data_IF_907769787412
#
_entry.id   IF_907769787412
#
_cell.length_a   1.000
_cell.length_b   1.000
_cell.length_c   1.000
_cell.angle_alpha   90.00
_cell.angle_beta   90.00
_cell.angle_gamma   90.00
#
_symmetry.space_group_name_H-M   'P 1'
#
loop_
_entity.id
_entity.type
_entity.pdbx_description
1 polymer ?
#
# COMPACT_ATOMS: atom_id res chain seq x y z
N UNK A 1 38.53 51.22 -14.31
CA UNK A 1 38.93 50.44 -12.94
C UNK A 1 37.95 49.50 -12.70
N UNK A 2 38.11 48.02 -12.75
CA UNK A 2 37.49 47.13 -12.41
C UNK A 2 37.96 46.89 -11.06
N UNK A 3 36.53 46.75 -10.39
CA UNK A 3 36.31 46.23 -9.50
C UNK A 3 36.39 44.93 -9.16
N UNK A 4 37.30 43.55 -8.65
CA UNK A 4 36.99 42.27 -8.60
C UNK A 4 36.52 42.15 -7.25
N UNK A 5 34.83 42.03 -7.27
CA UNK A 5 34.63 41.38 -5.85
C UNK A 5 35.21 39.87 -5.81
N UNK A 6 36.24 39.62 -5.36
CA UNK A 6 36.90 38.24 -4.80
C UNK A 6 35.55 37.61 -3.58
N UNK A 7 34.44 37.05 -4.39
CA UNK A 7 34.21 35.87 -3.44
C UNK A 7 34.90 34.91 -2.89
N UNK A 8 35.01 35.34 -1.67
CA UNK A 8 35.91 34.20 -0.88
C UNK A 8 35.30 33.01 -0.36
N UNK A 9 35.24 31.96 -1.81
CA UNK A 9 35.06 30.43 -1.01
C UNK A 9 36.06 29.96 0.00
N UNK A 10 35.05 29.65 1.10
CA UNK A 10 36.19 29.46 2.50
C UNK A 10 35.35 29.86 3.82
N UNK A 11 33.98 29.25 3.65
CA UNK A 11 33.70 28.61 4.76
C UNK A 11 32.72 27.70 4.36
N UNK A 12 32.91 26.45 5.23
CA UNK A 12 31.75 25.46 5.34
C UNK A 12 30.63 25.96 5.39
N UNK A 13 30.01 25.61 4.76
CA UNK A 13 28.56 25.82 4.58
C UNK A 13 28.01 24.61 5.82
N UNK A 14 27.34 25.20 6.52
CA UNK A 14 27.58 24.12 7.80
C UNK A 14 25.96 23.15 7.08
N UNK A 15 26.26 22.03 7.45
CA UNK A 15 25.32 21.06 6.59
C UNK A 15 23.83 21.45 7.06
N UNK A 16 23.76 21.72 8.65
CA UNK A 16 22.40 22.42 9.28
C UNK A 16 21.57 23.69 8.11
N UNK A 17 22.40 24.67 7.62
CA UNK A 17 21.90 25.14 6.81
C UNK A 17 21.15 24.48 5.34
N UNK A 18 22.07 23.68 5.00
CA UNK A 18 21.33 22.97 3.52
C UNK A 18 20.25 21.99 4.31
N UNK A 19 20.19 21.51 5.38
CA UNK A 19 18.73 20.75 5.75
C UNK A 19 17.98 21.71 5.89
N UNK A 20 17.80 23.12 6.01
CA UNK A 20 17.05 24.11 6.46
C UNK A 20 15.98 24.29 4.90
N UNK A 21 16.74 24.44 3.90
CA UNK A 21 16.41 24.45 2.12
C UNK A 21 16.06 23.71 2.11
N UNK A 22 16.02 22.01 2.43
CA UNK A 22 15.91 20.96 1.53
C UNK A 22 14.90 19.96 2.27
N UNK A 23 14.18 21.01 3.01
CA UNK A 23 12.42 20.37 3.77
C UNK A 23 11.69 20.13 2.82
N UNK A 24 11.95 18.89 2.00
CA UNK A 24 11.18 17.83 1.04
C UNK A 24 9.85 17.43 1.82
N UNK A 25 8.65 17.14 1.21
CA UNK A 25 7.44 16.99 1.56
C UNK A 25 7.53 15.03 1.36
N UNK A 26 8.69 14.59 2.82
CA UNK A 26 8.33 13.04 2.69
C UNK A 26 7.45 13.02 3.67
N UNK A 27 6.69 11.72 3.41
CA UNK A 27 5.58 11.11 4.71
C UNK A 27 6.03 10.25 5.42
N UNK A 28 7.62 10.64 5.49
CA UNK A 28 8.04 9.85 6.92
C UNK A 28 8.79 10.93 7.81
N UNK A 29 8.52 11.26 8.79
CA UNK A 29 8.99 11.98 9.98
C UNK A 29 9.78 11.64 10.56
N UNK A 30 10.35 10.62 10.28
CA UNK A 30 11.68 9.78 11.42
C UNK A 30 13.05 9.94 10.88
N UNK A 31 13.37 10.65 9.61
CA UNK A 31 14.55 10.25 8.68
C UNK A 31 15.40 11.65 8.82
N UNK A 32 16.41 12.24 9.55
CA UNK A 32 17.19 13.35 9.69
C UNK A 32 18.36 13.51 8.59
N UNK A 33 18.35 12.44 7.80
CA UNK A 33 18.89 12.21 6.56
C UNK A 33 18.13 11.53 5.17
N UNK A 34 18.90 11.65 4.14
CA UNK A 34 18.83 11.88 2.89
C UNK A 34 18.26 10.57 2.32
N UNK A 35 17.50 10.02 2.00
CA UNK A 35 17.18 8.27 1.11
C UNK A 35 18.09 8.23 0.49
N UNK A 36 18.06 6.63 0.38
CA UNK A 36 19.29 5.81 -0.19
C UNK A 36 19.05 6.46 -1.93
N UNK A 37 17.96 6.86 -2.35
CA UNK A 37 17.58 7.49 -3.86
C UNK A 37 17.99 8.68 -4.08
N UNK A 38 17.68 9.46 -2.67
CA UNK A 38 18.36 11.03 -2.88
C UNK A 38 19.67 11.07 -2.42
N UNK A 39 20.74 9.98 -1.52
CA UNK A 39 21.74 9.90 -2.01
C UNK A 39 22.36 10.11 -3.11
N UNK A 40 21.80 8.90 -4.05
CA UNK A 40 22.04 8.24 -4.81
C UNK A 40 22.04 9.45 -6.58
N UNK A 41 20.39 10.06 -6.20
CA UNK A 41 20.56 11.44 -7.33
C UNK A 41 21.59 12.59 -6.87
N UNK A 42 21.64 12.84 -6.14
CA UNK A 42 22.91 13.47 -4.99
C UNK A 42 24.28 13.56 -6.08
N UNK A 43 24.97 12.07 -6.23
CA UNK A 43 25.49 11.48 -6.22
C UNK A 43 25.81 11.58 -8.39
N UNK A 44 24.93 10.91 -8.48
CA UNK A 44 24.64 10.94 -10.26
C UNK A 44 23.98 12.02 -10.79
N UNK A 45 24.47 13.34 -10.81
CA UNK A 45 23.82 14.70 -11.20
C UNK A 45 22.91 14.45 -12.92
N UNK A 46 23.53 13.54 -13.61
CA UNK A 46 23.22 13.19 -15.01
C UNK A 46 21.90 12.13 -14.99
N UNK A 47 22.32 11.20 -14.33
CA UNK A 47 21.03 9.75 -13.90
C UNK A 47 19.71 10.85 -13.17
N UNK A 48 20.29 12.11 -12.46
CA UNK A 48 18.73 12.98 -12.00
C UNK A 48 18.33 13.88 -13.06
N UNK A 49 19.24 14.42 -13.85
CA UNK A 49 18.39 15.09 -14.92
C UNK A 49 17.57 14.09 -16.08
N UNK A 50 18.27 13.08 -16.57
CA UNK A 50 17.55 11.98 -16.93
C UNK A 50 15.79 11.72 -16.43
N UNK A 51 15.97 11.58 -14.94
CA UNK A 51 15.14 11.02 -14.27
C UNK A 51 13.68 12.53 -14.40
N UNK A 52 14.42 13.45 -14.25
CA UNK A 52 13.19 14.55 -14.18
C UNK A 52 12.77 14.77 -15.41
N UNK A 53 13.59 14.71 -16.82
CA UNK A 53 12.75 14.26 -18.30
C UNK A 53 12.01 13.47 -18.58
N UNK A 54 12.56 12.13 -18.02
CA UNK A 54 10.96 11.55 -18.10
C UNK A 54 9.87 11.62 -17.00
N UNK A 55 10.10 12.07 -16.04
CA UNK A 55 9.22 12.34 -15.09
C UNK A 55 8.09 13.51 -15.75
N UNK A 56 8.47 14.62 -15.98
CA UNK A 56 8.69 15.60 -17.06
C UNK A 56 7.10 14.85 -18.38
N UNK A 57 8.22 14.04 -19.31
CA UNK A 57 7.61 13.49 -19.92
C UNK A 57 6.14 12.81 -19.51
N UNK A 58 6.37 11.86 -18.36
CA UNK A 58 5.06 11.64 -17.79
C UNK A 58 4.01 11.64 -17.76
N UNK A 59 4.12 13.40 -16.65
CA UNK A 59 3.46 14.43 -15.94
C UNK A 59 2.95 14.95 -17.39
N UNK A 60 3.19 15.13 -18.22
CA UNK A 60 2.52 15.66 -19.73
C UNK A 60 1.42 14.60 -20.08
N UNK A 61 1.88 13.82 -20.38
CA UNK A 61 1.14 12.51 -21.09
C UNK A 61 -0.17 12.22 -19.99
N UNK A 62 -0.35 12.09 -18.52
CA UNK A 62 -1.19 12.06 -17.74
C UNK A 62 -1.78 13.52 -17.97
N UNK A 63 -1.41 14.75 -17.67
CA UNK A 63 -2.13 15.64 -18.04
C UNK A 63 -2.79 15.87 -19.34
N UNK A 64 -2.82 15.21 -20.29
CA UNK A 64 -3.40 14.81 -21.43
C UNK A 64 -4.21 13.37 -21.37
N UNK A 65 -3.64 12.57 -20.98
CA UNK A 65 -4.93 11.49 -20.32
C UNK A 65 -6.02 12.31 -19.74
N UNK A 66 -5.68 13.45 -18.30
CA UNK A 66 -7.12 13.95 -17.75
C UNK A 66 -7.79 14.79 -18.27
N UNK A 67 -7.10 15.19 -19.79
CA UNK A 67 -7.74 16.39 -20.48
C UNK A 67 -8.78 15.54 -21.05
N UNK A 68 -8.60 14.23 -21.59
CA UNK A 68 -8.91 13.26 -22.63
C UNK A 68 -10.36 12.64 -21.51
N UNK A 69 -10.08 12.32 -20.77
CA UNK A 69 -10.93 12.01 -19.28
C UNK A 69 -12.64 12.76 -19.33
N UNK A 70 -11.40 13.92 -19.50
CA UNK A 70 -12.83 15.14 -18.55
C UNK A 70 -14.00 15.41 -20.32
N UNK A 71 -13.57 14.63 -21.69
CA UNK A 71 -14.22 15.27 -22.71
C UNK A 71 -14.29 13.55 -23.15
N UNK A 72 -14.23 12.29 -22.30
CA UNK A 72 -14.42 11.02 -22.58
C UNK A 72 -16.11 11.31 -22.79
N UNK A 73 -16.88 11.85 -21.72
CA UNK A 73 -18.25 11.56 -22.29
C UNK A 73 -18.76 12.59 -23.41
N UNK A 74 -18.28 13.18 -23.47
CA UNK A 74 -18.84 14.44 -25.12
C UNK A 74 -18.09 12.84 -26.24
N UNK A 75 -17.57 12.36 -26.08
CA UNK A 75 -16.57 11.31 -26.92
C UNK A 75 -17.39 10.36 -27.45
N UNK A 76 -18.21 10.18 -25.86
CA UNK A 76 -18.94 8.58 -26.32
C UNK A 76 -20.23 9.21 -26.44
N UNK A 77 -20.80 9.91 -25.83
CA UNK A 77 -22.44 10.72 -26.40
C UNK A 77 -22.22 11.14 -27.93
N UNK A 78 -20.92 11.51 -28.82
CA UNK A 78 -21.06 11.67 -30.18
C UNK A 78 -21.19 10.46 -30.79
N UNK A 79 -20.19 9.92 -30.37
CA UNK A 79 -20.08 8.59 -30.58
C UNK A 79 -21.36 7.75 -30.87
N UNK A 80 -21.90 7.52 -29.65
CA UNK A 80 -24.01 7.28 -29.54
C UNK A 80 -24.23 7.64 -30.74
N UNK A 81 -23.96 9.42 -30.61
CA UNK A 81 -24.97 9.89 -32.10
C UNK A 81 -24.75 9.36 -33.51
N UNK A 82 -23.32 8.84 -33.98
CA UNK A 82 -22.81 8.50 -34.77
C UNK A 82 -23.65 6.99 -35.20
N UNK A 83 -23.24 6.31 -34.20
CA UNK A 83 -23.83 4.76 -34.01
C UNK A 83 -25.12 4.87 -34.30
N UNK A 84 -26.19 5.79 -33.67
CA UNK A 84 -27.58 6.21 -33.36
C UNK A 84 -28.32 6.46 -34.56
N UNK A 85 -27.13 7.84 -35.65
CA UNK A 85 -27.65 8.20 -36.73
C UNK A 85 -27.81 7.78 -37.70
N UNK A 86 -27.46 6.37 -37.66
CA UNK A 86 -27.14 5.27 -38.64
C UNK A 86 -29.01 4.69 -38.34
N UNK A 87 -29.98 4.75 -39.44
CA UNK A 87 -31.24 4.60 -39.25
C UNK A 87 -31.28 2.92 -39.93
N UNK A 88 -31.40 1.82 -38.96
CA UNK A 88 -31.70 0.52 -39.59
C UNK A 88 -32.24 0.12 -40.95
N UNK A 89 -32.87 1.56 -41.79
CA UNK A 89 -33.53 0.80 -43.00
C UNK A 89 -33.30 2.36 -44.06
N UNK A 90 -32.07 3.50 -43.70
CA UNK A 90 -32.15 4.41 -44.73
C UNK A 90 -31.12 3.50 -45.92
N UNK A 91 -32.10 3.14 -47.41
CA UNK A 91 -31.42 3.28 -48.37
C UNK A 91 -30.49 2.15 -48.69
N UNK A 92 -30.17 1.61 -49.32
CA UNK A 92 -28.62 0.60 -49.77
C UNK A 92 -27.88 1.56 -50.23
N UNK A 93 -26.42 1.73 -49.80
CA UNK A 93 -25.62 2.70 -50.55
C UNK A 93 -25.30 1.83 -51.86
N UNK A 94 -25.85 2.38 -53.23
CA UNK A 94 -25.20 2.07 -54.39
C UNK A 94 -23.94 1.40 -54.72
N UNK A 95 -23.05 1.53 -54.09
CA UNK A 95 -22.04 1.14 -53.45
C UNK A 95 -21.27 0.90 -51.87
N UNK A 96 -21.90 -0.48 -51.58
CA UNK A 96 -20.67 -1.27 -50.32
C UNK A 96 -20.31 -2.34 -51.05
N UNK A 97 -18.22 -2.16 -50.97
CA UNK A 97 -17.81 -3.33 -51.21
C UNK A 97 -18.64 -4.35 -50.34
N UNK A 98 -19.31 -5.38 -51.14
CA UNK A 98 -19.86 -6.91 -50.42
C UNK A 98 -18.82 -7.34 -49.59
N UNK A 99 -19.13 -7.47 -48.19
CA UNK A 99 -18.48 -7.85 -47.26
C UNK A 99 -19.01 -8.94 -46.77
N UNK A 100 -18.81 -10.08 -47.20
CA UNK A 100 -18.98 -11.51 -47.38
C UNK A 100 -19.59 -12.20 -46.03
N UNK A 101 -20.85 -12.18 -46.14
CA UNK A 101 -21.73 -12.28 -44.80
C UNK A 101 -21.33 -13.76 -44.27
N UNK A 102 -19.96 -14.38 -44.28
CA UNK A 102 -19.11 -15.14 -44.11
C UNK A 102 -18.77 -15.00 -43.02
N UNK A 103 -19.72 -14.93 -41.91
CA UNK A 103 -18.80 -14.86 -40.59
C UNK A 103 -20.07 -14.59 -39.41
N UNK A 104 -21.16 -14.60 -39.52
CA UNK A 104 -22.18 -14.22 -39.25
C UNK A 104 -22.86 -15.85 -38.10
N UNK A 105 -22.67 -16.74 -39.00
CA UNK A 105 -23.12 -17.82 -38.25
C UNK A 105 -21.55 -18.32 -37.80
N UNK A 106 -20.12 -17.71 -37.72
CA UNK A 106 -19.42 -18.34 -37.71
C UNK A 106 -19.07 -17.71 -35.92
N UNK A 107 -19.75 -16.27 -35.87
CA UNK A 107 -19.85 -16.13 -34.22
C UNK A 107 -21.05 -16.64 -33.57
N UNK A 108 -22.37 -16.66 -34.45
CA UNK A 108 -23.33 -17.18 -33.42
C UNK A 108 -22.72 -18.93 -33.00
N UNK A 109 -21.53 -19.83 -34.01
CA UNK A 109 -20.98 -20.90 -33.11
C UNK A 109 -20.21 -20.91 -32.33
N UNK A 110 -19.49 -19.98 -32.03
CA UNK A 110 -18.35 -19.45 -30.97
C UNK A 110 -19.29 -19.02 -30.00
N UNK A 111 -20.35 -18.29 -30.19
CA UNK A 111 -21.24 -17.87 -29.30
C UNK A 111 -21.81 -19.14 -28.22
N UNK A 112 -22.19 -19.98 -29.08
CA UNK A 112 -22.66 -21.47 -28.54
C UNK A 112 -21.81 -21.86 -27.96
N UNK A 113 -20.38 -21.92 -28.43
CA UNK A 113 -19.55 -22.91 -27.83
C UNK A 113 -18.90 -22.48 -26.50
N UNK A 114 -18.93 -21.12 -26.14
CA UNK A 114 -18.75 -20.40 -24.89
C UNK A 114 -19.93 -20.42 -24.34
N UNK A 115 -20.77 -20.27 -24.62
CA UNK A 115 -22.12 -21.05 -23.66
C UNK A 115 -21.99 -22.15 -22.96
N UNK A 116 -21.86 -23.08 -24.03
CA UNK A 116 -21.64 -24.69 -23.57
C UNK A 116 -20.23 -25.31 -22.69
N UNK A 117 -19.17 -24.23 -22.70
CA UNK A 117 -18.06 -24.59 -22.04
C UNK A 117 -18.52 -23.58 -20.58
N UNK A 118 -19.12 -22.25 -20.46
CA UNK A 118 -19.70 -22.26 -19.34
C UNK A 118 -20.33 -22.97 -18.39
N UNK A 119 -21.17 -23.76 -19.14
CA UNK A 119 -22.43 -24.61 -18.58
C UNK A 119 -21.36 -25.61 -18.57
N UNK A 120 -20.60 -26.74 -18.77
CA UNK A 120 -19.49 -27.52 -18.45
C UNK A 120 -18.97 -27.24 -17.39
N UNK A 121 -18.25 -25.50 -17.15
CA UNK A 121 -17.25 -25.24 -16.05
C UNK A 121 -17.81 -25.21 -14.83
N UNK A 122 -19.02 -24.95 -15.16
CA UNK A 122 -20.04 -24.45 -14.01
C UNK A 122 -20.67 -26.02 -13.51
N UNK A 123 -21.08 -27.12 -14.70
CA UNK A 123 -21.53 -28.13 -13.91
C UNK A 123 -20.01 -29.28 -12.95
N UNK A 124 -18.83 -28.47 -13.49
CA UNK A 124 -17.82 -29.06 -12.95
C UNK A 124 -17.14 -28.23 -11.57
N UNK A 125 -17.70 -27.38 -11.22
CA UNK A 125 -16.79 -26.13 -10.01
C UNK A 125 -18.27 -26.04 -9.33
N UNK A 126 -19.53 -26.37 -9.79
CA UNK A 126 -20.45 -26.05 -8.40
C UNK A 126 -20.30 -27.43 -7.64
N UNK A 127 -20.70 -28.77 -7.94
CA UNK A 127 -20.30 -29.96 -7.09
C UNK A 127 -18.61 -30.14 -5.94
N UNK A 128 -18.22 -29.49 -6.85
CA UNK A 128 -16.41 -29.06 -6.17
C UNK A 128 -16.48 -28.32 -5.14
N UNK A 129 -17.28 -27.21 -5.21
CA UNK A 129 -17.47 -26.57 -4.19
C UNK A 129 -18.35 -26.99 -2.81
N UNK A 130 -19.48 -27.36 -2.99
CA UNK A 130 -20.62 -28.21 -2.12
C UNK A 130 -19.71 -29.11 -1.43
N UNK A 131 -18.86 -29.92 -2.50
CA UNK A 131 -18.04 -31.13 -1.91
C UNK A 131 -16.97 -30.36 -0.73
N UNK A 132 -16.45 -29.24 -0.89
CA UNK A 132 -15.31 -28.18 -0.41
C UNK A 132 -16.24 -27.57 0.70
N UNK A 133 -17.43 -27.49 0.73
CA UNK A 133 -18.18 -26.28 1.54
C UNK A 133 -18.68 -27.40 2.86
N UNK A 134 -19.58 -28.68 2.11
CA UNK A 134 -19.09 -29.75 2.96
C UNK A 134 -18.23 -30.32 4.04
N UNK A 135 -17.24 -30.59 3.40
CA UNK A 135 -15.94 -30.92 4.12
C UNK A 135 -15.23 -29.61 5.03
N UNK A 136 -15.45 -28.07 5.05
CA UNK A 136 -15.00 -26.94 5.53
C UNK A 136 -16.12 -26.86 6.46
N UNK A 137 -17.75 -27.08 6.37
CA UNK A 137 -18.91 -26.56 7.08
C UNK A 137 -19.09 -27.00 8.43
N UNK A 138 -17.75 -27.54 9.14
CA UNK A 138 -17.52 -28.04 10.62
C UNK A 138 -16.91 -27.45 11.02
N UNK A 139 -15.95 -26.08 10.49
CA UNK A 139 -15.02 -25.50 11.14
C UNK A 139 -15.74 -24.43 11.32
N UNK A 140 -16.83 -23.90 10.49
CA UNK A 140 -17.66 -22.28 10.32
C UNK A 140 -17.96 -21.55 11.95
N UNK A 141 -18.42 -22.04 12.51
CA UNK A 141 -19.03 -21.88 13.90
C UNK A 141 -17.64 -21.17 14.59
N UNK A 142 -17.13 -22.47 14.87
CA UNK A 142 -16.40 -22.69 15.66
C UNK A 142 -14.53 -21.52 15.62
N UNK A 143 -14.33 -21.74 14.15
CA UNK A 143 -13.32 -20.87 13.79
C UNK A 143 -13.87 -19.52 14.43
N UNK A 144 -15.06 -19.14 14.01
CA UNK A 144 -15.69 -17.77 13.79
C UNK A 144 -15.82 -17.54 15.07
N UNK A 145 -16.02 -18.22 16.37
CA UNK A 145 -16.17 -17.89 18.23
C UNK A 145 -14.96 -18.21 18.40
N UNK A 146 -13.63 -18.83 17.96
CA UNK A 146 -12.40 -18.84 18.43
C UNK A 146 -11.91 -17.13 18.32
N UNK A 147 -12.35 -17.14 16.64
CA UNK A 147 -11.80 -15.68 16.26
C UNK A 147 -11.90 -14.34 16.81
N UNK A 148 -13.39 -14.54 17.32
CA UNK A 148 -13.95 -13.43 17.89
C UNK A 148 -13.23 -13.40 19.53
N UNK A 149 -13.38 -14.90 20.41
CA UNK A 149 -12.94 -14.70 21.63
C UNK A 149 -11.91 -14.18 21.61
N UNK A 150 -10.72 -14.24 20.77
CA UNK A 150 -9.23 -13.55 20.50
C UNK A 150 -9.12 -12.87 20.29
N UNK A 151 -10.34 -11.80 19.13
CA UNK A 151 -10.52 -10.26 19.48
C UNK A 151 -10.98 -9.67 20.62
N UNK A 152 -11.69 -10.11 21.17
CA UNK A 152 -11.65 -9.64 22.40
C UNK A 152 -11.13 -9.75 23.52
N UNK A 153 -10.68 -10.82 23.55
CA UNK A 153 -9.31 -11.10 24.65
C UNK A 153 -8.01 -9.65 24.08
N UNK A 154 -8.01 -9.49 23.06
CA UNK A 154 -6.92 -8.60 22.46
C UNK A 154 -7.34 -6.88 22.90
N UNK A 155 -8.51 -6.92 22.72
CA UNK A 155 -9.42 -5.54 23.32
C UNK A 155 -10.02 -5.25 24.66
N UNK A 156 -9.36 -6.31 25.35
CA UNK A 156 -9.17 -6.33 26.94
C UNK A 156 -7.97 -5.67 27.49
N UNK A 157 -6.82 -6.30 26.67
CA UNK A 157 -5.44 -6.36 27.15
C UNK A 157 -5.14 -4.79 26.94
N UNK A 158 -5.87 -4.56 25.56
CA UNK A 158 -5.48 -3.31 25.22
C UNK A 158 -6.11 -2.06 26.26
N UNK A 159 -7.39 -2.42 26.19
CA UNK A 159 -8.08 -1.39 27.40
C UNK A 159 -7.47 -1.55 28.90
N UNK A 160 -6.72 -2.71 29.15
CA UNK A 160 -5.89 -2.73 30.26
C UNK A 160 -4.77 -2.06 30.40
N UNK A 161 -3.86 -2.16 29.22
CA UNK A 161 -2.85 -1.14 28.85
C UNK A 161 -2.66 0.42 29.13
N UNK A 162 -4.00 0.73 28.09
CA UNK A 162 -4.90 2.33 28.15
C UNK A 162 -5.17 2.11 29.64
N UNK A 163 -5.87 2.00 30.54
CA UNK A 163 -6.11 2.03 32.07
C UNK A 163 -5.06 2.03 33.19
N UNK A 164 -3.55 1.30 32.27
CA UNK A 164 -2.31 1.74 33.41
C UNK A 164 -1.62 2.78 33.16
N UNK A 165 -1.68 2.92 31.58
CA UNK A 165 -0.84 4.29 31.15
C UNK A 165 -1.92 5.55 31.72
N UNK A 166 -2.87 5.72 31.49
CA UNK A 166 -3.93 6.93 32.19
C UNK A 166 -3.74 7.07 33.64
N UNK A 167 -3.68 6.09 34.35
CA UNK A 167 -3.30 6.00 35.74
C UNK A 167 -1.97 6.16 36.32
N UNK A 168 -0.88 5.91 35.26
CA UNK A 168 0.52 6.27 35.07
C UNK A 168 0.77 8.18 35.09
N UNK A 169 -0.51 8.62 34.24
CA UNK A 169 -0.19 9.76 34.46
C UNK A 169 -0.74 11.12 35.37
N UNK A 170 -1.30 10.14 36.81
CA UNK A 170 -2.01 10.89 37.59
C UNK A 170 -0.86 11.41 39.06
N UNK A 171 -0.03 12.05 37.99
CA UNK A 171 0.92 13.29 39.03
C UNK A 171 1.76 14.23 38.52
N UNK A 172 1.81 14.01 37.09
CA UNK A 172 2.80 15.10 36.05
C UNK A 172 2.07 16.06 35.88
N UNK A 173 1.48 17.43 36.29
CA UNK A 173 1.67 18.50 36.12
C UNK A 173 1.86 18.94 34.73
N UNK A 174 1.44 19.11 33.89
CA UNK A 174 1.63 19.57 32.23
C UNK A 174 2.67 21.02 32.86
N UNK A 175 4.00 20.14 32.26
CA UNK A 175 5.03 21.41 32.64
C UNK A 175 4.89 22.09 30.98
N UNK A 176 4.75 23.38 31.36
CA UNK A 176 4.78 24.62 30.21
C UNK A 176 5.97 24.19 29.62
N UNK A 177 6.30 25.48 28.73
CA UNK A 177 7.02 24.97 27.35
C UNK A 177 8.77 25.00 28.30
N UNK A 178 9.21 24.15 28.77
CA UNK A 178 10.18 23.65 29.63
C UNK A 178 11.60 24.22 29.32
N UNK A 179 12.11 25.42 29.37
CA UNK A 179 13.38 25.65 29.21
C UNK A 179 14.37 25.12 30.07
N UNK A 180 15.41 24.07 28.68
CA UNK A 180 16.66 23.33 29.85
C UNK A 180 17.45 24.46 29.84
N UNK A 181 17.40 24.17 31.51
CA UNK A 181 17.99 25.04 32.39
C UNK A 181 19.29 23.89 32.93
N UNK A 182 20.56 24.09 32.26
CA UNK A 182 21.54 23.22 33.37
C UNK A 182 21.74 23.34 34.72
N UNK A 183 20.87 22.23 34.96
CA UNK A 183 21.07 22.09 36.89
C UNK A 183 22.50 21.90 37.18
N UNK A 184 23.27 22.62 37.59
CA UNK A 184 24.68 22.51 38.37
C UNK A 184 24.73 21.25 38.92
N UNK A 185 25.38 20.56 38.80
CA UNK A 185 25.48 19.10 39.47
C UNK A 185 25.46 18.52 41.44
N UNK A 186 24.53 19.33 42.13
CA UNK A 186 24.25 19.11 43.04
C UNK A 186 22.96 19.48 43.85
N UNK A 187 21.79 18.97 43.13
CA UNK A 187 20.70 18.86 44.24
C UNK A 187 19.50 18.31 43.19
N UNK A 188 19.11 17.06 43.63
CA UNK A 188 18.20 16.42 44.34
C UNK A 188 18.49 14.93 44.57
N UNK A 189 17.87 14.49 44.98
CA UNK A 189 17.40 13.61 45.91
C UNK A 189 16.18 12.89 44.95
N UNK A 190 16.01 12.20 44.53
CA UNK A 190 14.66 11.34 43.63
C UNK A 190 15.73 9.89 43.11
N UNK A 191 15.41 9.10 43.14
CA UNK A 191 15.33 7.79 41.72
C UNK A 191 14.90 8.45 40.33
N UNK A 192 15.67 9.27 39.93
CA UNK A 192 15.70 9.49 38.84
C UNK A 192 15.81 8.26 37.61
N UNK A 193 14.55 7.95 37.30
CA UNK A 193 14.53 6.64 36.06
C UNK A 193 15.35 7.23 35.36
N UNK A 194 16.26 6.95 34.97
CA UNK A 194 17.17 7.62 33.91
C UNK A 194 16.57 6.63 32.44
N UNK A 195 15.78 8.02 31.90
CA UNK A 195 14.95 7.06 30.46
C UNK A 195 15.62 6.53 29.76
N UNK A 196 17.24 6.45 29.48
CA UNK A 196 17.90 5.74 28.82
C UNK A 196 17.49 3.94 29.18
N UNK A 197 17.52 3.48 30.24
CA UNK A 197 17.29 1.89 30.85
C UNK A 197 16.08 1.98 30.57
N UNK A 198 14.98 2.72 31.12
CA UNK A 198 13.67 2.16 30.82
C UNK A 198 13.10 2.18 29.04
N UNK A 199 14.13 2.80 28.08
CA UNK A 199 13.88 2.99 26.55
C UNK A 199 15.00 1.37 26.49
N UNK A 200 15.82 0.82 26.83
CA UNK A 200 16.02 -0.52 26.60
C UNK A 200 15.75 -1.24 27.01
N UNK A 201 14.68 -0.99 28.35
CA UNK A 201 13.79 -2.24 28.54
C UNK A 201 12.93 -2.39 27.72
N UNK A 202 12.38 -1.54 27.15
CA UNK A 202 11.18 -1.67 26.02
C UNK A 202 11.34 -1.97 24.52
N UNK A 203 13.10 -1.77 24.64
CA UNK A 203 13.09 -2.29 23.11
C UNK A 203 13.17 -4.10 23.48
N UNK A 204 14.01 -4.02 24.64
CA UNK A 204 14.57 -5.70 24.53
C UNK A 204 13.04 -6.26 24.26
N UNK A 205 11.98 -5.96 25.53
CA UNK A 205 10.69 -6.57 25.40
C UNK A 205 9.94 -6.29 23.86
N UNK A 206 10.00 -5.34 23.29
CA UNK A 206 9.72 -5.19 21.85
C UNK A 206 10.38 -5.94 20.76
N UNK A 207 11.75 -6.36 20.50
CA UNK A 207 12.21 -7.56 20.70
C UNK A 207 12.06 -8.75 20.35
N UNK A 208 11.69 -9.25 21.97
CA UNK A 208 11.35 -10.46 21.95
C UNK A 208 10.00 -10.46 21.52
N UNK A 209 8.76 -9.74 21.68
CA UNK A 209 7.61 -9.81 20.80
C UNK A 209 7.23 -9.56 19.61
N UNK A 210 8.35 -9.03 18.88
CA UNK A 210 8.73 -9.21 17.68
C UNK A 210 9.06 -10.89 16.98
N UNK A 211 9.78 -10.87 17.72
CA UNK A 211 10.51 -13.09 17.88
C UNK A 211 9.07 -13.84 17.93
N UNK A 212 8.33 -14.03 18.90
CA UNK A 212 7.54 -14.20 19.20
C UNK A 212 6.16 -14.30 18.12
N UNK A 213 5.77 -12.90 17.97
CA UNK A 213 4.64 -13.23 16.76
C UNK A 213 5.67 -13.74 15.23
N UNK A 214 7.06 -13.90 14.86
CA UNK A 214 7.65 -14.49 13.89
C UNK A 214 7.34 -16.12 13.75
N UNK A 215 7.53 -16.36 15.31
CA UNK A 215 7.65 -17.47 15.83
C UNK A 215 6.14 -18.58 15.51
N UNK A 216 5.13 -17.68 15.64
CA UNK A 216 3.70 -17.94 15.47
C UNK A 216 3.47 -17.84 14.28
N UNK A 217 3.81 -17.04 13.04
CA UNK A 217 3.24 -16.64 11.74
C UNK A 217 4.21 -17.99 11.12
N UNK A 218 5.28 -18.21 11.43
CA UNK A 218 6.08 -19.38 10.86
C UNK A 218 5.11 -21.00 10.88
N UNK A 219 4.60 -21.16 12.53
CA UNK A 219 4.06 -22.03 13.12
C UNK A 219 2.53 -22.19 12.32
N UNK A 220 2.47 -21.23 12.15
CA UNK A 220 0.90 -21.04 11.05
C UNK A 220 1.07 -21.51 9.91
N UNK A 221 2.29 -21.04 8.87
CA UNK A 221 2.94 -21.54 7.81
C UNK A 221 2.67 -22.67 7.75
N UNK A 222 3.35 -23.60 8.15
CA UNK A 222 3.83 -24.66 8.65
C UNK A 222 2.57 -25.68 8.58
N UNK A 223 1.54 -25.37 9.50
CA UNK A 223 0.49 -26.10 9.66
C UNK A 223 -0.26 -25.73 8.60
N UNK A 224 -0.92 -24.78 8.04
CA UNK A 224 -1.30 -24.42 6.48
C UNK A 224 -0.58 -25.43 5.61
N UNK A 225 1.22 -25.57 5.18
CA UNK A 225 1.57 -25.98 4.57
C UNK A 225 0.89 -27.61 4.87
N UNK A 226 1.00 -28.04 5.85
CA UNK A 226 0.48 -29.55 6.15
C UNK A 226 -0.75 -29.72 5.72
N UNK A 227 -1.46 -28.96 6.01
CA UNK A 227 -3.01 -28.98 5.61
C UNK A 227 -3.14 -28.73 4.26
N UNK A 228 -2.68 -28.25 3.19
CA UNK A 228 -2.58 -27.30 2.05
C UNK A 228 -1.91 -29.23 0.71
N UNK A 229 -1.04 -29.51 1.51
CA UNK A 229 -0.47 -31.28 1.06
C UNK A 229 -1.37 -32.03 1.32
N UNK A 230 -1.96 -32.31 2.58
CA UNK A 230 -3.48 -33.34 2.83
C UNK A 230 -4.37 -33.41 1.66
N UNK A 231 -4.76 -32.34 0.80
CA UNK A 231 -5.98 -32.39 0.08
C UNK A 231 -5.91 -31.42 -0.93
N UNK A 232 -4.80 -32.51 -1.94
CA UNK A 232 -5.20 -32.11 -3.16
C UNK A 232 -5.99 -31.49 -4.02
N UNK A 233 -5.91 -30.13 -4.96
CA UNK A 233 -7.01 -29.33 -5.67
C UNK A 233 -7.06 -28.12 -5.21
N UNK A 234 -6.50 -27.76 -3.77
CA UNK A 234 -6.32 -26.43 -3.57
C UNK A 234 -5.31 -25.41 -3.85
N UNK A 235 -5.57 -24.50 -4.31
CA UNK A 235 -4.70 -23.38 -4.63
C UNK A 235 -4.66 -21.83 -3.56
N UNK A 236 -3.88 -22.33 -2.90
CA UNK A 236 -3.56 -21.35 -1.11
C UNK A 236 -3.00 -20.08 -1.98
N UNK A 237 -3.80 -18.72 -1.63
CA UNK A 237 -3.11 -17.41 -1.72
C UNK A 237 -2.02 -16.91 -0.63
N UNK A 238 -0.99 -17.18 -0.50
CA UNK A 238 -0.32 -16.81 0.52
C UNK A 238 -0.64 -15.27 0.19
N UNK A 239 -0.99 -14.34 1.60
CA UNK A 239 -0.57 -12.96 1.61
C UNK A 239 0.90 -12.46 1.68
N UNK A 240 1.12 -11.86 0.63
CA UNK A 240 2.41 -10.58 0.56
C UNK A 240 2.93 -10.16 1.43
N UNK A 241 4.10 -11.07 1.77
CA UNK A 241 5.22 -11.31 2.58
C UNK A 241 5.60 -9.60 2.73
N UNK A 242 6.10 -9.08 4.02
CA UNK A 242 6.15 -7.74 4.63
C UNK A 242 7.80 -8.31 4.71
#
# INVERSE_FOLDING_TARGET
>A
LLAQTRVRLGDEIPLCEIHSYTRGCHSDRSLGHLSVAETELLRDAEGGQQLLRRLESENVCLEAALRWRRQELVFWRWMDTVLGTCPPEASQPTFVPRIPERGAGEWELVARELQALQEELRGAAEPRRAAWEARVGGWGPEWSAVQRASREAVGLELAALQRAWERGGAAAQPHGPCRLVKSDAGASGGPGLRAAQVIEVLRSREACLEAVLCQLQRQCRQELARLAGALPGLIWILPPGR
#
